data_IF_925621002366
#
_entry.id   IF_925621002366
#
_cell.length_a   1.000
_cell.length_b   1.000
_cell.length_c   1.000
_cell.angle_alpha   90.00
_cell.angle_beta   90.00
_cell.angle_gamma   90.00
#
_symmetry.space_group_name_H-M   'P 1'
#
loop_
_entity.id
_entity.type
_entity.pdbx_description
1 polymer ?
#
# COMPACT_ATOMS: atom_id res chain seq x y z
N UNK A 1 -2.43 22.49 -6.86
CA UNK A 1 -2.12 23.00 -5.73
C UNK A 1 -1.71 21.41 -5.09
N UNK A 2 -1.27 20.45 -6.16
CA UNK A 2 -0.65 19.26 -5.06
C UNK A 2 0.80 19.15 -5.65
N UNK A 3 1.62 20.27 -6.34
CA UNK A 3 2.53 20.26 -7.57
C UNK A 3 3.32 20.67 -6.77
N UNK A 4 3.50 21.32 -5.40
CA UNK A 4 4.62 21.72 -4.70
C UNK A 4 4.14 21.48 -3.37
N UNK A 5 5.15 20.89 -2.19
CA UNK A 5 5.17 21.29 -1.07
C UNK A 5 6.63 21.74 -0.55
N UNK A 6 6.84 23.05 0.01
CA UNK A 6 7.61 24.11 0.81
C UNK A 6 8.24 24.87 -0.59
N UNK A 7 8.20 24.69 -1.64
CA UNK A 7 8.73 25.36 -2.66
C UNK A 7 9.40 23.92 -3.99
N UNK A 8 9.37 22.87 -3.10
CA UNK A 8 10.21 21.25 -4.18
C UNK A 8 8.35 20.92 -4.83
N UNK A 9 9.15 19.96 -5.57
CA UNK A 9 7.78 19.15 -6.35
C UNK A 9 7.36 18.27 -4.95
N UNK A 10 6.22 17.97 -4.99
CA UNK A 10 5.65 17.21 -3.93
C UNK A 10 5.50 15.73 -3.68
N UNK A 11 5.54 15.28 -5.32
CA UNK A 11 5.86 13.45 -5.57
C UNK A 11 7.23 13.09 -5.08
N UNK A 12 8.48 13.99 -4.89
CA UNK A 12 9.48 12.96 -4.57
C UNK A 12 9.03 13.34 -2.68
N UNK A 13 8.55 13.94 -2.63
CA UNK A 13 8.15 13.89 -0.99
C UNK A 13 7.32 12.92 -0.63
N UNK A 14 6.22 12.78 -1.43
CA UNK A 14 4.66 11.83 -1.32
C UNK A 14 5.16 10.42 -1.41
N UNK A 15 5.92 10.01 -2.11
CA UNK A 15 6.43 8.40 -2.49
C UNK A 15 6.85 8.08 -1.49
N UNK A 16 7.74 8.61 -0.09
CA UNK A 16 8.28 8.14 0.68
C UNK A 16 7.46 7.40 1.65
N UNK A 17 6.23 8.09 1.67
CA UNK A 17 5.25 7.25 2.57
C UNK A 17 4.27 6.03 2.52
N UNK A 18 4.14 5.64 0.68
CA UNK A 18 4.12 4.22 0.71
C UNK A 18 5.34 3.32 0.61
N UNK A 19 6.60 4.02 0.02
CA UNK A 19 8.09 2.85 -0.06
C UNK A 19 8.13 2.57 1.58
N UNK A 20 8.08 3.49 2.84
CA UNK A 20 7.72 2.91 3.90
C UNK A 20 6.72 2.15 4.45
N UNK A 21 6.03 2.82 4.40
CA UNK A 21 5.01 2.06 5.11
C UNK A 21 4.31 1.21 4.84
N UNK A 22 4.33 0.97 3.66
CA UNK A 22 3.78 -0.43 2.60
C UNK A 22 4.51 -1.73 3.58
N UNK A 23 5.64 -1.79 2.88
CA UNK A 23 6.51 -3.19 3.41
C UNK A 23 6.58 -2.99 5.04
N UNK A 24 6.41 -1.93 5.73
CA UNK A 24 6.41 -2.43 6.95
C UNK A 24 4.87 -2.80 7.83
N UNK A 25 4.35 -2.23 6.75
CA UNK A 25 2.88 -2.78 7.43
C UNK A 25 2.81 -4.31 6.57
N UNK A 26 3.42 -4.69 5.20
CA UNK A 26 3.64 -6.31 5.50
C UNK A 26 4.13 -6.63 6.19
N UNK A 27 5.42 -6.75 6.65
CA UNK A 27 6.33 -7.45 7.51
C UNK A 27 5.53 -7.01 8.92
N UNK A 28 4.52 -6.52 9.75
CA UNK A 28 3.85 -6.13 10.60
C UNK A 28 2.93 -7.35 10.64
N UNK A 29 1.85 -7.34 8.95
CA UNK A 29 1.19 -8.55 8.53
C UNK A 29 1.74 -10.04 8.98
N UNK A 30 2.40 -10.38 8.34
CA UNK A 30 3.51 -11.33 8.94
C UNK A 30 3.91 -11.67 10.23
N UNK A 31 3.80 -10.83 11.09
CA UNK A 31 4.44 -11.14 12.06
C UNK A 31 3.14 -11.42 13.06
N UNK A 32 2.05 -10.89 12.35
CA UNK A 32 0.94 -10.98 13.35
C UNK A 32 0.22 -12.30 12.96
N UNK A 33 0.82 -12.55 12.01
CA UNK A 33 0.25 -14.18 10.95
C UNK A 33 0.96 -15.28 12.04
N UNK A 34 2.24 -14.88 12.12
CA UNK A 34 3.00 -16.12 12.66
C UNK A 34 2.71 -16.02 14.27
N UNK A 35 2.58 -15.04 14.92
CA UNK A 35 2.27 -14.92 16.14
C UNK A 35 0.27 -14.03 16.68
N UNK A 36 -0.43 -15.27 15.78
CA UNK A 36 -2.15 -14.18 15.92
C UNK A 36 -2.15 -13.49 17.23
N UNK A 37 -1.79 -14.03 18.57
CA UNK A 37 -2.12 -13.02 19.87
C UNK A 37 -1.75 -11.33 19.65
N UNK A 38 -0.76 -11.25 18.63
CA UNK A 38 -0.45 -9.49 18.64
C UNK A 38 -1.40 -8.75 17.73
N UNK A 39 -2.45 -9.64 16.84
CA UNK A 39 -4.20 -9.36 16.07
C UNK A 39 -4.82 -8.16 17.36
N UNK A 40 -4.47 -8.94 19.18
CA UNK A 40 -5.18 -8.29 19.70
C UNK A 40 -4.70 -6.71 19.94
N UNK A 41 -3.64 -6.48 19.84
CA UNK A 41 -2.80 -5.27 20.84
C UNK A 41 -2.58 -4.85 19.02
N UNK A 42 -2.18 -5.16 18.35
CA UNK A 42 -1.13 -4.18 17.24
C UNK A 42 -2.02 -4.11 16.11
N UNK A 43 -3.15 -5.23 15.52
CA UNK A 43 -4.12 -5.12 14.42
C UNK A 43 -4.79 -3.69 13.83
N UNK A 44 -5.08 -2.79 15.11
CA UNK A 44 -5.84 -1.35 14.66
C UNK A 44 -4.52 -0.79 13.82
N UNK A 45 -3.48 -0.53 15.12
CA UNK A 45 -2.14 0.02 14.68
C UNK A 45 -1.58 -0.44 13.29
N UNK A 46 -1.80 -1.57 12.83
CA UNK A 46 -1.17 -1.98 11.85
C UNK A 46 -2.33 -1.43 10.50
N UNK A 47 -3.61 -1.28 10.49
CA UNK A 47 -4.31 -1.29 10.01
C UNK A 47 -4.45 0.37 9.36
N UNK A 48 -3.79 1.03 10.69
CA UNK A 48 -3.91 2.65 10.34
C UNK A 48 -2.31 3.11 9.35
N UNK A 49 -1.50 2.14 10.05
CA UNK A 49 -0.24 2.20 9.66
C UNK A 49 0.04 2.02 7.63
N UNK A 50 -0.34 0.50 7.24
CA UNK A 50 -1.36 0.65 6.00
C UNK A 50 -2.44 1.45 5.26
N UNK A 51 -3.20 1.95 6.18
CA UNK A 51 -3.99 2.93 5.69
C UNK A 51 -3.16 3.98 5.19
N UNK A 52 -2.28 4.42 5.62
CA UNK A 52 -1.51 5.67 5.82
C UNK A 52 -0.51 5.18 4.59
N UNK A 53 -0.30 4.27 4.23
CA UNK A 53 0.48 3.42 3.06
C UNK A 53 -0.17 3.89 1.81
N UNK A 54 -1.62 3.08 2.28
CA UNK A 54 -2.25 3.71 1.17
C UNK A 54 -2.74 5.24 0.11
N UNK A 55 -3.05 5.85 1.26
CA UNK A 55 -3.06 7.33 1.24
C UNK A 55 -2.15 7.81 0.81
N UNK A 56 -0.94 7.59 1.61
CA UNK A 56 0.50 7.83 0.35
C UNK A 56 0.43 7.39 -0.70
N UNK A 57 0.26 6.19 -1.54
CA UNK A 57 0.38 6.16 -2.72
C UNK A 57 -0.80 6.29 -3.61
N UNK A 58 -1.48 7.04 -3.04
CA UNK A 58 -2.89 7.97 -3.92
C UNK A 58 -2.21 9.27 -3.89
N UNK A 59 -1.63 9.63 -3.09
CA UNK A 59 -1.72 11.14 -3.14
C UNK A 59 0.45 11.71 -3.81
N UNK A 60 1.02 10.26 -4.04
CA UNK A 60 1.93 9.97 -4.88
C UNK A 60 1.82 9.62 -6.33
N UNK A 61 0.71 8.79 -6.90
CA UNK A 61 0.33 9.02 -7.88
C UNK A 61 -0.38 10.33 -8.51
N UNK A 62 -1.28 10.75 -7.65
CA UNK A 62 -2.06 12.52 -8.35
C UNK A 62 -0.46 13.61 -8.29
N UNK A 63 -0.05 13.45 -7.46
CA UNK A 63 1.18 14.43 -7.92
C UNK A 63 2.24 14.22 -8.81
N UNK A 64 2.26 12.99 -9.20
CA UNK A 64 3.31 12.45 -10.50
C UNK A 64 2.50 12.62 -11.85
N UNK A 65 1.05 12.72 -11.55
CA UNK A 65 0.75 12.96 -12.92
C UNK A 65 0.39 14.66 -13.20
N UNK A 66 -0.08 15.26 -12.10
CA UNK A 66 0.31 16.63 -12.19
C UNK A 66 1.64 17.28 -12.64
N UNK A 67 2.82 16.67 -11.99
CA UNK A 67 4.06 16.59 -12.95
C UNK A 67 4.25 16.35 -14.23
N UNK A 68 4.05 15.21 -14.41
CA UNK A 68 3.42 14.97 -16.00
C UNK A 68 2.70 15.83 -16.73
N UNK A 69 1.67 16.37 -16.69
CA UNK A 69 0.89 18.07 -17.05
C UNK A 69 1.71 18.69 -17.17
N UNK A 70 2.80 19.26 -16.33
CA UNK A 70 3.47 20.32 -15.96
C UNK A 70 4.66 19.90 -17.18
N UNK A 71 5.25 19.39 -17.31
CA UNK A 71 6.37 18.86 -18.46
C UNK A 71 5.52 18.73 -19.58
N UNK A 72 4.52 18.16 -20.14
CA UNK A 72 3.82 18.30 -21.47
C UNK A 72 3.55 19.46 -21.50
N UNK A 73 3.16 20.71 -20.70
CA UNK A 73 2.30 22.13 -21.05
C UNK A 73 3.86 22.91 -21.44
N UNK A 74 5.32 22.22 -20.67
CA UNK A 74 6.33 23.47 -20.93
C UNK A 74 7.53 22.84 -22.21
N UNK A 75 6.64 21.87 -22.82
CA UNK A 75 7.32 21.11 -24.25
C UNK A 75 8.17 19.85 -24.08
N UNK A 76 8.08 20.11 -22.71
CA UNK A 76 9.78 18.84 -22.42
C UNK A 76 8.95 17.32 -22.78
N UNK A 77 9.67 16.51 -23.83
CA UNK A 77 9.51 15.41 -24.04
C UNK A 77 9.56 14.15 -22.60
N UNK A 78 7.97 13.45 -22.59
CA UNK A 78 7.90 12.29 -21.74
C UNK A 78 8.64 11.12 -22.45
N UNK A 79 9.61 10.83 -21.31
CA UNK A 79 10.20 9.48 -21.93
C UNK A 79 9.68 8.21 -21.95
N UNK A 80 9.87 7.03 -22.81
CA UNK A 80 9.17 5.44 -22.10
C UNK A 80 9.62 5.54 -20.55
N UNK A 81 10.96 5.48 -19.96
CA UNK A 81 10.70 5.32 -19.02
C UNK A 81 10.41 5.96 -17.57
N UNK A 82 9.89 7.64 -17.74
CA UNK A 82 8.80 8.47 -17.17
C UNK A 82 7.24 7.60 -17.43
N UNK A 83 6.76 7.34 -18.86
CA UNK A 83 5.25 6.79 -18.55
C UNK A 83 5.42 5.26 -18.02
N UNK A 84 6.49 4.30 -18.27
CA UNK A 84 6.53 3.20 -17.70
C UNK A 84 6.72 3.30 -16.13
N UNK A 85 6.74 4.44 -15.37
CA UNK A 85 7.06 4.47 -14.27
C UNK A 85 5.64 4.75 -13.61
N UNK A 86 5.30 5.68 -14.45
CA UNK A 86 3.80 6.23 -14.00
C UNK A 86 2.84 4.77 -14.08
N UNK A 87 2.90 4.06 -14.74
CA UNK A 87 1.84 2.99 -14.97
C UNK A 87 2.17 2.25 -13.93
N UNK A 88 3.39 1.81 -13.79
CA UNK A 88 3.67 0.91 -12.18
C UNK A 88 3.35 1.61 -11.22
N UNK A 89 3.59 2.97 -11.15
CA UNK A 89 2.53 3.89 -9.95
C UNK A 89 1.52 3.44 -9.83
N UNK A 90 0.40 3.34 -10.92
CA UNK A 90 -0.88 3.08 -10.86
C UNK A 90 -1.31 1.56 -10.17
N UNK A 91 -0.23 0.84 -11.22
CA UNK A 91 -0.45 -0.48 -10.39
C UNK A 91 -0.17 -0.90 -8.74
N UNK A 92 0.84 -0.07 -8.37
CA UNK A 92 1.44 -0.04 -6.96
C UNK A 92 0.20 0.40 -6.06
N UNK A 93 -0.43 1.83 -6.47
CA UNK A 93 -1.72 2.10 -5.82
C UNK A 93 -3.06 0.96 -5.96
N UNK A 94 -3.17 0.08 -6.86
CA UNK A 94 -3.86 -1.03 -7.03
C UNK A 94 -3.69 -2.29 -5.82
N UNK A 95 -2.11 -2.65 -5.81
CA UNK A 95 -1.89 -3.37 -4.89
C UNK A 95 -2.10 -3.20 -4.17
N UNK A 96 -1.38 -1.76 -3.10
CA UNK A 96 -1.83 -1.20 -2.20
C UNK A 96 -3.17 -1.35 -1.51
N UNK A 97 -3.82 -0.74 -1.87
CA UNK A 97 -5.41 -1.03 -2.41
C UNK A 97 -6.10 -2.20 -1.62
N UNK A 98 -5.96 -3.26 -2.39
CA UNK A 98 -5.83 -4.46 -2.52
C UNK A 98 -5.42 -5.41 -0.61
N UNK A 99 -4.19 -5.18 -0.63
CA UNK A 99 -3.82 -5.12 0.73
C UNK A 99 -4.60 -4.68 2.13
N UNK A 100 -4.60 -3.52 1.76
CA UNK A 100 -5.26 -2.75 2.82
C UNK A 100 -6.81 -3.15 3.00
N UNK A 101 -7.36 -3.77 1.72
CA UNK A 101 -8.86 -3.79 1.94
C UNK A 101 -8.80 -5.55 2.72
N UNK A 102 -8.01 -6.56 2.27
CA UNK A 102 -8.08 -7.17 2.81
C UNK A 102 -7.36 -7.31 4.26
N UNK A 103 -6.62 -6.58 4.69
CA UNK A 103 -5.99 -6.09 6.41
C UNK A 103 -7.24 -5.76 7.00
N UNK A 104 -7.65 -4.96 6.98
CA UNK A 104 -9.18 -4.24 7.23
C UNK A 104 -10.46 -5.57 8.01
N UNK A 105 -9.98 -5.69 6.53
CA UNK A 105 -11.14 -7.04 6.81
C UNK A 105 -10.82 -7.90 7.71
N UNK A 106 -9.53 -8.45 7.71
CA UNK A 106 -8.99 -9.62 8.66
C UNK A 106 -8.82 -9.22 10.08
N UNK A 107 -8.32 -7.86 10.43
CA UNK A 107 -8.86 -6.82 11.69
C UNK A 107 -10.07 -6.55 12.50
N UNK A 108 -11.14 -6.67 11.22
CA UNK A 108 -12.51 -6.20 11.49
C UNK A 108 -13.17 -7.63 11.97
N UNK A 109 -12.86 -8.37 10.80
CA UNK A 109 -13.18 -10.51 11.45
C UNK A 109 -12.48 -10.60 12.71
N UNK A 110 -11.39 -10.34 12.84
CA UNK A 110 -10.96 -10.55 14.24
C UNK A 110 -11.16 -10.06 15.31
N UNK A 111 -11.65 -8.79 15.23
CA UNK A 111 -12.06 -8.14 16.59
C UNK A 111 -13.58 -8.10 16.68
N UNK A 112 -14.54 -8.42 15.61
CA UNK A 112 -15.95 -9.09 15.89
C UNK A 112 -15.77 -10.33 16.11
N UNK A 113 -14.76 -10.94 15.79
CA UNK A 113 -15.09 -12.74 16.58
C UNK A 113 -14.41 -12.56 18.06
N UNK A 114 -13.97 -11.40 18.66
CA UNK A 114 -13.62 -11.26 20.40
C UNK A 114 -14.91 -10.76 20.97
N UNK A 115 -15.38 -9.64 19.94
CA UNK A 115 -16.35 -9.11 20.76
C UNK A 115 -18.00 -10.22 20.90
N UNK A 116 -18.38 -10.42 19.20
CA UNK A 116 -19.05 -11.78 19.79
C UNK A 116 -19.38 -12.88 21.15
N UNK A 117 -18.66 -13.53 20.73
CA UNK A 117 -18.07 -14.74 21.67
C UNK A 117 -18.31 -15.66 20.55
N UNK A 118 -17.29 -16.91 20.65
CA UNK A 118 -17.90 -18.10 20.16
C UNK A 118 -18.57 -18.94 19.32
N UNK A 119 -19.84 -18.71 20.04
CA UNK A 119 -21.40 -19.11 19.84
C UNK A 119 -21.90 -18.38 18.82
N UNK A 120 -21.93 -17.37 19.13
CA UNK A 120 -22.76 -16.20 18.05
C UNK A 120 -21.85 -16.24 16.69
N UNK A 121 -20.02 -16.22 17.03
CA UNK A 121 -19.67 -16.74 15.58
C UNK A 121 -19.78 -17.75 15.17
N UNK A 122 -19.92 -18.83 15.26
CA UNK A 122 -20.15 -20.22 14.79
C UNK A 122 -21.68 -20.75 14.34
N UNK A 123 -22.71 -19.24 14.74
CA UNK A 123 -23.98 -19.71 14.40
C UNK A 123 -23.87 -18.94 12.88
N UNK A 124 -23.02 -17.52 12.70
CA UNK A 124 -23.18 -17.17 11.33
C UNK A 124 -21.99 -17.59 10.27
N UNK A 125 -20.80 -18.26 11.19
CA UNK A 125 -20.06 -18.22 10.48
C UNK A 125 -19.31 -20.07 10.53
N UNK A 126 -19.48 -21.20 9.57
CA UNK A 126 -18.82 -22.61 9.94
C UNK A 126 -18.15 -22.91 10.17
N UNK A 127 -16.87 -22.38 9.48
CA UNK A 127 -15.78 -22.59 10.53
C UNK A 127 -14.68 -21.19 10.49
N UNK A 128 -14.64 -20.82 11.39
CA UNK A 128 -14.05 -18.92 11.98
C UNK A 128 -12.80 -19.23 12.06
N UNK A 129 -12.17 -20.62 12.22
CA UNK A 129 -10.30 -20.38 12.23
C UNK A 129 -10.12 -20.75 10.41
N UNK A 130 -10.96 -21.51 9.71
CA UNK A 130 -10.18 -21.73 8.66
C UNK A 130 -10.06 -20.08 7.78
N UNK A 131 -11.21 -19.32 7.79
CA UNK A 131 -11.48 -18.09 7.46
C UNK A 131 -10.59 -17.48 8.08
N UNK A 132 -10.03 -17.20 9.16
CA UNK A 132 -9.01 -16.03 9.82
C UNK A 132 -7.86 -16.94 9.06
N UNK A 133 -7.17 -18.27 9.08
CA UNK A 133 -6.00 -18.69 8.10
C UNK A 133 -6.28 -18.42 6.74
N UNK A 134 -7.57 -18.54 6.06
CA UNK A 134 -7.32 -17.62 4.77
C UNK A 134 -6.92 -16.33 4.33
N UNK A 135 -7.68 -15.57 5.53
CA UNK A 135 -7.54 -14.38 5.80
C UNK A 135 -6.08 -13.99 6.00
N UNK A 136 -5.50 -14.56 6.91
CA UNK A 136 -4.28 -14.01 7.11
C UNK A 136 -3.01 -14.43 5.79
N UNK A 137 -3.63 -15.38 5.28
CA UNK A 137 -2.53 -15.88 4.08
C UNK A 137 -2.76 -14.79 2.75
N UNK A 138 -3.87 -14.53 2.90
CA UNK A 138 -4.14 -13.03 1.28
C UNK A 138 -3.84 -12.06 1.72
N UNK A 139 -3.93 -11.54 3.21
CA UNK A 139 -2.87 -10.37 3.30
C UNK A 139 -1.34 -10.41 3.18
N UNK A 140 -0.98 -11.70 3.81
CA UNK A 140 0.69 -11.92 3.71
C UNK A 140 0.95 -11.83 2.20
N UNK A 141 0.23 -12.34 1.04
CA UNK A 141 0.38 -12.69 0.00
C UNK A 141 0.35 -11.16 -0.97
N UNK A 142 -0.57 -10.37 -0.55
CA UNK A 142 -0.81 -9.18 -1.06
C UNK A 142 -0.09 -8.45 -0.22
N UNK A 143 0.03 -7.99 0.75
CA UNK A 143 1.64 -7.02 1.54
C UNK A 143 2.60 -7.34 0.45
N UNK A 144 3.28 -8.82 0.17
CA UNK A 144 4.36 -9.23 -0.73
C UNK A 144 3.99 -8.32 -1.85
N UNK A 145 3.01 -8.72 -2.81
CA UNK A 145 3.02 -8.15 -3.96
C UNK A 145 2.64 -6.68 -3.81
N UNK A 146 2.26 -5.95 -2.79
CA UNK A 146 2.28 -4.43 -2.88
C UNK A 146 3.29 -4.01 -2.89
N UNK A 147 4.28 -4.70 -1.77
CA UNK A 147 5.67 -4.32 -1.52
C UNK A 147 6.68 -4.21 -3.14
N UNK A 148 6.23 -5.47 -3.33
CA UNK A 148 6.95 -5.81 -4.60
C UNK A 148 6.61 -4.75 -5.51
N UNK A 149 5.65 -4.46 -5.59
CA UNK A 149 5.30 -3.62 -6.72
C UNK A 149 5.65 -2.06 -6.47
N UNK A 150 5.58 -1.51 -5.38
CA UNK A 150 6.42 -0.02 -4.81
C UNK A 150 7.88 -0.20 -5.16
N UNK A 151 8.55 -1.23 -4.70
CA UNK A 151 10.14 -1.52 -5.08
C UNK A 151 10.39 -1.16 -6.47
N UNK A 152 9.80 -2.22 -7.52
CA UNK A 152 9.93 -2.30 -8.90
C UNK A 152 9.46 -0.34 -9.38
N UNK A 153 8.44 0.07 -8.97
CA UNK A 153 8.03 1.15 -9.34
C UNK A 153 8.97 2.59 -9.11
N UNK A 154 9.86 2.34 -7.87
CA UNK A 154 10.76 3.01 -7.53
C UNK A 154 12.13 2.94 -7.92
N UNK A 155 12.31 1.69 -8.32
CA UNK A 155 13.55 1.65 -9.58
C UNK A 155 13.72 2.47 -10.64
N UNK A 156 12.12 1.95 -11.00
CA UNK A 156 11.84 2.35 -12.37
C UNK A 156 12.02 3.71 -12.53
N UNK A 157 11.45 4.68 -11.54
CA UNK A 157 11.27 6.35 -11.08
C UNK A 157 13.11 6.96 -11.17
N UNK A 158 13.78 5.82 -10.28
CA UNK A 158 14.88 6.72 -9.87
C UNK A 158 15.77 6.22 -11.36
N UNK A 159 15.60 5.11 -12.34
CA UNK A 159 16.01 5.16 -13.67
C UNK A 159 15.82 6.20 -14.51
N UNK A 160 14.76 6.83 -14.49
CA UNK A 160 14.16 8.20 -15.20
C UNK A 160 14.84 9.04 -15.17
N UNK A 161 15.39 8.97 -13.74
CA UNK A 161 16.20 10.26 -13.46
C UNK A 161 17.72 10.19 -13.74
N UNK A 162 17.96 9.27 -14.01
CA UNK A 162 19.66 8.88 -13.95
C UNK A 162 20.02 8.54 -15.96
N UNK A 163 18.94 8.22 -15.75
CA UNK A 163 18.84 7.78 -17.74
C UNK A 163 18.72 9.92 -18.46
N UNK A 164 18.42 10.56 -18.25
CA UNK A 164 17.42 11.79 -18.43
C UNK A 164 18.89 12.85 -18.18
N UNK A 165 20.09 12.29 -17.48
CA UNK A 165 21.15 13.13 -17.33
C UNK A 165 22.66 12.78 -18.12
N UNK A 166 22.16 11.25 -19.05
CA UNK A 166 23.05 11.23 -19.73
C UNK A 166 22.91 11.42 -21.38
#
# INVERSE_FOLDING_TARGET
MFDTLGGLPAHPLLVHIPVVLIPLAALGALAIAVRPRWMRSFGWLLAGVAGVGLLGAIFAAQSGEAYKETLEATGQTITSTLEDHAEMGDAAQGFAAVFFALLAVWVLFAWWRRRSGEEKVTAVVKQPKVIAIILSVLVVVSGIAATASVTVTGHSGAKSVWESKK
#
